data_IF_166641225468
#
_entry.id   IF_166641225468
#
_cell.length_a   1.000
_cell.length_b   1.000
_cell.length_c   1.000
_cell.angle_alpha   90.00
_cell.angle_beta   90.00
_cell.angle_gamma   90.00
#
_symmetry.space_group_name_H-M   'P 1'
#
loop_
_entity.id
_entity.type
_entity.pdbx_description
1 polymer ?
#
# COMPACT_ATOMS: atom_id res chain seq x y z
N UNK A 1 6.63 20.02 2.16
CA UNK A 1 8.06 19.53 2.25
C UNK A 1 8.44 18.95 0.66
N UNK A 2 9.10 19.93 0.31
CA UNK A 2 9.34 19.50 -1.44
C UNK A 2 10.93 18.43 -0.71
N UNK A 3 10.77 16.88 -1.03
CA UNK A 3 12.07 16.25 -1.03
C UNK A 3 12.55 16.68 -2.40
N UNK A 4 13.65 17.22 -1.94
CA UNK A 4 14.36 17.38 -3.83
C UNK A 4 15.40 15.95 -4.52
N UNK A 5 15.40 16.26 -5.56
CA UNK A 5 15.95 14.97 -6.38
C UNK A 5 17.05 14.50 -5.53
N UNK A 6 18.07 15.67 -5.49
CA UNK A 6 19.19 15.15 -4.63
C UNK A 6 18.94 14.12 -3.15
N UNK A 7 18.10 14.64 -2.53
CA UNK A 7 18.07 13.90 -1.30
C UNK A 7 17.09 12.00 -1.99
N UNK A 8 16.66 12.13 -3.19
CA UNK A 8 16.09 10.70 -3.09
C UNK A 8 17.57 9.82 -3.88
N UNK A 9 18.18 10.67 -4.51
CA UNK A 9 19.70 10.33 -5.34
C UNK A 9 20.41 10.00 -4.37
N UNK A 10 20.76 10.68 -2.96
CA UNK A 10 21.37 9.94 -1.68
C UNK A 10 20.77 8.83 -0.95
N UNK A 11 19.72 8.87 -0.61
CA UNK A 11 18.79 7.68 0.04
C UNK A 11 18.96 6.40 -0.98
N UNK A 12 18.79 6.38 -2.17
CA UNK A 12 18.92 5.63 -3.26
C UNK A 12 20.46 4.92 -3.12
N UNK A 13 21.51 5.77 -2.92
CA UNK A 13 23.35 5.42 -2.29
C UNK A 13 23.43 4.82 -1.42
N UNK A 14 22.89 5.76 -0.75
CA UNK A 14 22.90 5.20 1.14
C UNK A 14 22.62 4.12 1.53
N UNK A 15 21.50 3.45 0.94
CA UNK A 15 20.92 2.49 1.05
C UNK A 15 20.83 1.57 0.35
N UNK A 16 21.60 1.53 -0.52
CA UNK A 16 21.81 0.69 -1.79
C UNK A 16 20.33 0.16 -2.79
N UNK A 17 19.49 1.09 -2.57
CA UNK A 17 18.97 0.77 -3.82
C UNK A 17 18.82 0.85 -5.15
N UNK A 18 19.10 -0.50 -5.63
CA UNK A 18 19.57 -0.62 -7.13
C UNK A 18 18.16 -0.47 -7.80
N UNK A 19 17.98 0.36 -9.39
CA UNK A 19 16.89 0.80 -9.92
C UNK A 19 16.01 -0.33 -10.01
N UNK A 20 15.95 -1.26 -9.86
CA UNK A 20 14.97 -2.57 -10.42
C UNK A 20 13.80 -2.62 -9.80
N UNK A 21 12.99 -1.43 -9.79
CA UNK A 21 11.91 -1.97 -8.78
C UNK A 21 10.24 -2.25 -10.19
N UNK A 22 11.16 -1.79 -11.36
CA UNK A 22 10.03 -2.10 -12.78
C UNK A 22 10.52 -3.43 -12.83
N UNK A 23 9.50 -4.70 -12.55
CA UNK A 23 10.02 -6.04 -13.08
C UNK A 23 9.19 -6.43 -14.72
N UNK A 24 8.42 -5.53 -15.29
CA UNK A 24 7.54 -5.76 -16.49
C UNK A 24 7.16 -4.41 -17.33
N UNK A 25 7.46 -3.97 -18.61
CA UNK A 25 6.81 -2.99 -18.86
C UNK A 25 5.78 -2.27 -18.90
N UNK A 26 4.64 -3.21 -18.66
CA UNK A 26 3.42 -3.50 -17.93
C UNK A 26 3.44 -2.78 -16.73
N UNK A 27 3.28 -1.88 -16.02
CA UNK A 27 3.36 -1.49 -14.03
C UNK A 27 2.12 -2.07 -13.87
N UNK A 28 1.19 -2.83 -14.51
CA UNK A 28 0.31 -3.82 -13.51
C UNK A 28 0.55 -5.60 -13.80
N UNK A 29 1.42 -5.20 -14.39
CA UNK A 29 2.37 -7.13 -14.61
C UNK A 29 3.19 -6.94 -13.71
N UNK A 30 3.88 -5.81 -13.35
CA UNK A 30 4.80 -5.60 -12.37
C UNK A 30 4.71 -5.93 -10.78
N UNK A 31 3.43 -5.20 -10.90
CA UNK A 31 3.04 -5.29 -9.27
C UNK A 31 2.32 -6.36 -8.95
N UNK A 32 1.75 -7.48 -10.22
CA UNK A 32 1.32 -8.80 -9.92
C UNK A 32 2.55 -9.63 -9.47
N UNK A 33 3.18 -9.78 -10.38
CA UNK A 33 4.25 -10.25 -9.66
C UNK A 33 5.37 -10.33 -8.08
N UNK A 34 5.07 -8.87 -8.19
CA UNK A 34 5.57 -8.24 -6.76
C UNK A 34 4.60 -8.65 -5.50
N UNK A 35 3.33 -8.60 -6.44
CA UNK A 35 2.07 -9.35 -4.87
C UNK A 35 2.33 -10.89 -4.86
N UNK A 36 2.24 -11.58 -6.02
CA UNK A 36 2.55 -12.99 -6.04
C UNK A 36 4.13 -13.06 -4.56
N UNK A 37 5.19 -12.58 -5.20
CA UNK A 37 6.19 -12.91 -4.51
C UNK A 37 6.06 -12.72 -2.74
N UNK A 38 5.83 -11.38 -3.04
CA UNK A 38 5.23 -11.25 -1.31
C UNK A 38 4.80 -12.11 -0.16
N UNK A 39 3.39 -12.82 -1.31
CA UNK A 39 2.72 -13.97 -0.43
C UNK A 39 3.85 -15.33 -0.60
N UNK A 40 4.18 -15.28 -1.42
CA UNK A 40 5.61 -16.63 -1.34
C UNK A 40 6.29 -16.38 -0.52
N UNK A 41 7.08 -15.21 -0.33
CA UNK A 41 8.76 -15.53 0.42
C UNK A 41 7.91 -15.16 2.20
N UNK A 42 6.88 -15.79 2.39
CA UNK A 42 6.43 -15.26 3.83
C UNK A 42 6.14 -14.00 4.48
N UNK A 43 6.94 -12.86 3.76
CA UNK A 43 6.68 -11.60 4.04
C UNK A 43 5.04 -11.30 3.52
N UNK A 44 3.96 -11.55 4.23
CA UNK A 44 2.44 -11.34 4.17
C UNK A 44 2.30 -9.98 4.04
N UNK A 45 3.36 -8.92 3.73
CA UNK A 45 2.58 -7.54 3.53
C UNK A 45 1.77 -7.16 2.85
N UNK A 46 0.71 -8.94 1.47
CA UNK A 46 0.08 -8.07 0.84
C UNK A 46 -0.90 -9.30 1.29
N UNK A 47 -2.11 -8.30 2.23
CA UNK A 47 -3.26 -8.90 2.80
C UNK A 47 -4.40 -8.86 1.62
N UNK A 48 -4.75 -8.35 0.64
CA UNK A 48 -5.69 -8.42 -0.29
C UNK A 48 -4.83 -8.16 -1.48
N UNK A 49 -5.72 -9.16 -2.82
CA UNK A 49 -5.33 -8.59 -4.28
C UNK A 49 -5.63 -8.69 -5.30
N UNK A 50 -6.42 -7.92 -5.77
CA UNK A 50 -7.57 -8.13 -7.02
C UNK A 50 -7.06 -7.43 -8.88
N UNK A 51 -6.76 -8.13 -9.55
CA UNK A 51 -6.16 -7.57 -10.55
C UNK A 51 -7.66 -7.01 -11.70
N UNK A 52 -7.02 -6.19 -12.00
CA UNK A 52 -8.62 -5.86 -13.32
C UNK A 52 -9.13 -7.13 -14.34
N UNK A 53 -10.12 -6.84 -14.04
CA UNK A 53 -11.24 -8.54 -15.11
C UNK A 53 -11.39 -9.49 -13.85
N UNK A 54 -10.57 -9.52 -13.25
CA UNK A 54 -10.60 -10.53 -12.47
C UNK A 54 -12.07 -9.97 -11.18
N UNK A 55 -12.80 -11.65 -11.21
CA UNK A 55 -13.98 -11.32 -10.50
C UNK A 55 -13.32 -10.82 -8.99
N UNK A 56 -14.38 -10.05 -8.51
CA UNK A 56 -14.27 -9.53 -6.78
C UNK A 56 -15.03 -10.46 -6.10
N UNK A 57 -14.12 -11.33 -4.93
CA UNK A 57 -14.87 -11.69 -3.64
C UNK A 57 -15.62 -10.97 -3.08
N UNK A 58 -15.32 -9.72 -3.14
CA UNK A 58 -15.94 -8.49 -2.10
C UNK A 58 -17.47 -7.60 -2.56
N UNK A 59 -18.11 -8.05 -1.96
CA UNK A 59 -19.58 -7.26 -2.51
C UNK A 59 -20.37 -5.69 -2.99
N UNK A 60 -18.87 -5.46 -3.44
CA UNK A 60 -18.57 -3.66 -3.59
C UNK A 60 -17.74 -3.55 -4.89
N UNK A 61 -16.85 -4.71 -5.20
CA UNK A 61 -15.55 -4.55 -6.20
C UNK A 61 -16.31 -4.90 -7.52
N UNK A 62 -16.08 -4.24 -8.48
CA UNK A 62 -16.68 -4.45 -9.97
C UNK A 62 -15.67 -5.00 -10.75
N UNK A 63 -15.61 -6.36 -11.72
CA UNK A 63 -14.35 -6.51 -12.22
C UNK A 63 -13.12 -5.74 -13.03
N UNK A 64 -13.42 -4.46 -13.40
CA UNK A 64 -12.77 -3.49 -13.48
C UNK A 64 -11.67 -2.84 -12.61
N UNK A 65 -11.91 -3.19 -11.50
CA UNK A 65 -11.49 -2.67 -10.05
C UNK A 65 -10.32 -3.24 -9.66
N UNK A 66 -9.10 -2.62 -10.11
CA UNK A 66 -7.73 -2.71 -9.48
C UNK A 66 -7.73 -2.26 -7.63
N UNK A 67 -7.41 -3.26 -7.07
CA UNK A 67 -7.83 -3.34 -5.61
C UNK A 67 -5.76 -3.73 -4.97
N UNK A 68 -4.91 -2.92 -4.28
CA UNK A 68 -3.95 -3.72 -3.40
C UNK A 68 -4.21 -3.46 -1.96
N UNK A 69 -3.92 -4.42 -1.10
CA UNK A 69 -4.04 -3.91 0.16
C UNK A 69 -2.85 -4.17 0.52
N UNK A 70 -1.86 -3.83 1.47
CA UNK A 70 -0.81 -3.46 1.72
C UNK A 70 -0.88 -3.35 3.61
N UNK A 71 -0.23 -4.51 4.06
CA UNK A 71 -0.40 -4.15 6.13
C UNK A 71 1.09 -5.05 6.32
N UNK A 72 2.09 -4.85 7.44
CA UNK A 72 2.54 -5.41 7.58
C UNK A 72 2.18 -6.03 9.04
N UNK A 73 2.55 -7.50 9.51
CA UNK A 73 1.87 -7.95 10.72
C UNK A 73 2.01 -7.16 11.84
N UNK A 74 2.84 -6.26 12.02
CA UNK A 74 2.49 -5.04 13.30
C UNK A 74 1.28 -4.36 13.20
N UNK A 75 1.66 -3.62 12.13
CA UNK A 75 0.16 -2.91 11.51
C UNK A 75 -1.29 -3.44 11.84
N UNK A 76 -0.89 -4.96 11.23
CA UNK A 76 -2.37 -5.75 11.68
C UNK A 76 -2.47 -6.17 13.10
N UNK A 77 -1.57 -6.36 13.68
CA UNK A 77 -1.97 -6.41 15.41
C UNK A 77 -2.85 -4.56 15.80
N UNK A 78 -1.69 -3.74 15.28
CA UNK A 78 -1.99 -2.33 15.62
C UNK A 78 -3.64 -1.91 15.51
N UNK A 79 -4.05 -2.19 14.02
CA UNK A 79 -5.66 -2.04 13.95
C UNK A 79 -6.50 -3.13 14.78
N UNK A 80 -5.75 -4.28 15.19
CA UNK A 80 -6.74 -5.75 15.29
C UNK A 80 -6.85 -5.05 16.94
N UNK A 81 -5.52 -4.48 17.43
CA UNK A 81 -5.71 -3.44 19.17
C UNK A 81 -6.24 -2.47 19.66
N UNK A 82 -6.21 -1.78 18.50
CA UNK A 82 -6.60 -0.07 18.24
C UNK A 82 -8.15 0.27 17.18
N UNK A 83 -8.13 -0.49 16.22
CA UNK A 83 -8.82 -0.19 15.27
C UNK A 83 -10.82 -0.49 15.97
N UNK A 84 -10.98 -1.01 17.00
CA UNK A 84 -12.52 -1.46 17.32
C UNK A 84 -13.20 0.03 17.67
N UNK A 85 -12.56 0.70 18.27
CA UNK A 85 -13.04 2.15 18.58
C UNK A 85 -13.62 3.24 17.10
N UNK A 86 -12.22 3.73 16.74
CA UNK A 86 -12.71 4.60 15.53
C UNK A 86 -11.23 3.88 14.51
N UNK A 87 -11.42 3.62 13.78
CA UNK A 87 -10.57 4.03 12.01
C UNK A 87 -10.60 5.24 11.50
N UNK A 88 -9.41 6.00 11.42
CA UNK A 88 -9.52 6.93 10.29
C UNK A 88 -8.88 6.52 9.40
N UNK A 89 -9.64 6.95 8.14
CA UNK A 89 -9.05 6.44 6.82
C UNK A 89 -8.73 8.16 6.30
N UNK A 90 -7.76 7.94 5.72
CA UNK A 90 -6.85 9.31 4.54
C UNK A 90 -7.28 8.63 3.09
N UNK A 91 -7.77 9.86 2.36
CA UNK A 91 -7.94 9.25 1.25
C UNK A 91 -7.07 10.44 0.26
N UNK A 92 -5.92 9.97 -0.73
CA UNK A 92 -5.54 10.96 -1.99
C UNK A 92 -6.19 10.85 -2.91
N UNK A 93 -7.22 12.23 -3.49
CA UNK A 93 -8.00 11.91 -5.09
C UNK A 93 -6.75 12.28 -6.10
N UNK A 94 -6.22 11.30 -6.54
CA UNK A 94 -6.39 11.30 -8.25
C UNK A 94 -4.54 12.02 -7.91
N UNK A 95 -3.97 11.24 -7.23
CA UNK A 95 -2.22 12.12 -7.21
C UNK A 95 -1.40 10.99 -8.14
N UNK A 96 -2.38 9.80 -9.08
CA UNK A 96 -1.14 9.28 -9.49
C UNK A 96 -1.58 9.44 -11.42
N UNK A 97 -0.93 8.81 -11.91
CA UNK A 97 -0.90 9.12 -13.72
C UNK A 97 -1.61 8.09 -13.84
N UNK A 98 -2.32 6.86 -13.59
CA UNK A 98 -3.28 6.06 -13.41
C UNK A 98 -4.55 6.36 -12.73
N UNK A 99 -4.89 7.42 -12.15
CA UNK A 99 -6.36 7.50 -11.82
C UNK A 99 -6.88 7.15 -10.34
N UNK A 100 -5.83 6.03 -9.87
CA UNK A 100 -6.13 4.89 -8.58
C UNK A 100 -6.50 5.95 -7.60
N UNK A 101 -7.16 5.64 -6.60
CA UNK A 101 -7.39 6.23 -5.37
C UNK A 101 -6.39 5.42 -4.11
N UNK A 102 -5.62 6.21 -3.33
CA UNK A 102 -4.91 5.96 -2.70
C UNK A 102 -5.46 6.55 -1.35
N UNK A 103 -5.94 5.18 -0.36
CA UNK A 103 -6.15 5.00 0.91
C UNK A 103 -5.04 4.65 2.11
N UNK A 104 -5.16 5.62 3.09
CA UNK A 104 -3.97 5.33 4.17
C UNK A 104 -5.00 4.98 5.22
N UNK A 105 -5.06 3.73 6.58
CA UNK A 105 -6.22 3.73 7.49
C UNK A 105 -4.97 3.86 8.35
N UNK A 106 -5.40 4.39 9.40
CA UNK A 106 -4.88 5.11 10.60
C UNK A 106 -5.99 4.43 11.90
N UNK A 107 -5.11 4.07 13.28
CA UNK A 107 -5.77 3.92 14.19
C UNK A 107 -5.39 4.79 15.53
N UNK A 108 -5.90 5.31 16.52
CA UNK A 108 -5.42 5.91 17.26
C UNK A 108 -5.24 5.58 18.37
N UNK A 109 -3.44 5.27 18.91
CA UNK A 109 -3.21 4.79 20.02
C UNK A 109 -3.92 5.09 21.19
N UNK A 110 -3.73 4.06 22.15
CA UNK A 110 -4.09 4.31 23.78
C UNK A 110 -4.06 5.83 24.33
N UNK A 111 -3.39 7.06 24.08
CA UNK A 111 -3.48 7.69 24.56
C UNK A 111 -4.24 9.12 23.98
N UNK A 112 -5.11 8.52 23.22
CA UNK A 112 -6.30 9.26 23.02
C UNK A 112 -6.25 10.89 22.74
N UNK A 113 -4.77 11.30 22.75
CA UNK A 113 -4.32 12.59 22.55
C UNK A 113 -3.94 13.10 21.09
N UNK A 114 -4.56 13.37 20.07
CA UNK A 114 -4.15 14.54 18.96
C UNK A 114 -3.61 15.68 20.05
N UNK A 115 -2.45 15.92 20.06
CA UNK A 115 -1.51 17.31 20.74
C UNK A 115 -1.57 18.24 19.29
N UNK A 116 -1.99 19.44 19.12
CA UNK A 116 -1.78 20.18 18.43
C UNK A 116 -0.37 20.46 17.86
#
# INVERSE_FOLDING_TARGET
>A
MLIEKKDIHNIKRDFNINGYVKRHEVDAVSVKLWAQEMKNNGENCTVYFKEQGQLGNAYCLKDEDFVLVIMTDFQKEMITKYGKDKICTDGTHGLNSYDFNLYSVLVVDEQKKWNP
#
